data_IF_049404326672
#
_entry.id   IF_049404326672
#
_cell.length_a   1.000
_cell.length_b   1.000
_cell.length_c   1.000
_cell.angle_alpha   90.00
_cell.angle_beta   90.00
_cell.angle_gamma   90.00
#
_symmetry.space_group_name_H-M   'P 1'
#
loop_
_entity.id
_entity.type
_entity.pdbx_description
1 polymer ?
#
# COMPACT_ATOMS: atom_id res chain seq x y z
N UNK A 1 -11.90 -19.20 12.03
CA UNK A 1 -10.42 -18.71 11.48
C UNK A 1 -10.32 -17.55 10.06
N UNK A 2 -10.07 -16.27 10.76
CA UNK A 2 -9.81 -15.53 9.87
C UNK A 2 -8.16 -15.84 9.11
N UNK A 3 -9.07 -16.00 7.57
CA UNK A 3 -7.92 -16.59 6.90
C UNK A 3 -7.04 -15.68 6.11
N UNK A 4 -7.16 -14.92 5.96
CA UNK A 4 -6.18 -13.43 5.48
C UNK A 4 -6.21 -12.45 5.84
N UNK A 5 -5.25 -11.16 6.08
CA UNK A 5 -5.37 -10.23 5.95
C UNK A 5 -5.33 -8.87 4.55
N UNK A 6 -5.98 -8.30 3.91
CA UNK A 6 -6.32 -7.86 2.76
C UNK A 6 -5.75 -6.34 3.41
N UNK A 7 -4.59 -5.64 3.02
CA UNK A 7 -4.32 -4.66 3.13
C UNK A 7 -4.76 -3.51 1.84
N UNK A 8 -5.40 -2.27 1.95
CA UNK A 8 -5.48 -1.19 1.53
C UNK A 8 -4.97 0.55 1.59
N UNK A 9 -4.80 0.94 0.53
CA UNK A 9 -4.13 2.23 0.74
C UNK A 9 -5.31 2.88 -0.02
N UNK A 10 -5.47 4.15 1.24
CA UNK A 10 -6.69 4.78 -0.33
C UNK A 10 -6.14 6.28 0.33
N UNK A 11 -6.16 6.97 -0.76
CA UNK A 11 -5.84 8.37 -0.59
C UNK A 11 -7.14 9.52 -0.87
N UNK A 12 -7.54 9.93 0.28
CA UNK A 12 -8.54 11.08 0.15
C UNK A 12 -8.51 12.50 0.71
N UNK A 13 -8.65 13.38 -0.33
CA UNK A 13 -8.40 14.52 -0.29
C UNK A 13 -9.96 15.22 -0.27
N UNK A 14 -10.20 15.82 0.73
CA UNK A 14 -10.85 16.98 0.92
C UNK A 14 -10.86 18.28 0.41
N UNK A 15 -10.86 18.60 -0.75
CA UNK A 15 -10.96 19.62 -1.34
C UNK A 15 -11.94 20.31 -1.95
N UNK A 16 -12.39 22.30 -0.83
CA UNK A 16 -13.69 22.40 -1.70
C UNK A 16 -13.64 23.54 -2.39
N UNK A 17 -12.79 23.34 -3.36
CA UNK A 17 -13.02 23.62 -4.59
C UNK A 17 -12.93 22.46 -5.85
N UNK A 18 -12.56 21.22 -5.61
CA UNK A 18 -13.27 20.17 -6.61
C UNK A 18 -13.47 18.80 -6.09
N UNK A 19 -14.53 18.71 -6.33
CA UNK A 19 -15.23 17.44 -6.44
C UNK A 19 -14.96 15.73 -6.39
N UNK A 20 -13.58 16.36 -7.12
CA UNK A 20 -13.37 14.44 -7.52
C UNK A 20 -12.15 14.20 -6.96
N UNK A 21 -11.69 13.62 -5.82
CA UNK A 21 -10.04 13.32 -5.67
C UNK A 21 -10.14 12.03 -5.07
N UNK A 22 -10.36 11.06 -4.95
CA UNK A 22 -10.39 9.90 -4.07
C UNK A 22 -9.63 8.67 -5.14
N UNK A 23 -8.24 8.25 -4.79
CA UNK A 23 -7.83 7.08 -5.99
C UNK A 23 -7.23 6.02 -4.50
N UNK A 24 -7.89 4.57 -4.68
CA UNK A 24 -7.86 3.80 -4.04
C UNK A 24 -6.46 2.92 -4.86
N UNK A 25 -5.85 2.52 -3.96
CA UNK A 25 -4.51 1.41 -4.41
C UNK A 25 -4.87 -0.20 -3.41
N UNK A 26 -5.14 -0.63 -3.94
CA UNK A 26 -4.98 -2.10 -3.66
C UNK A 26 -3.47 -3.05 -3.81
N UNK A 27 -3.70 -3.41 -2.63
CA UNK A 27 -2.32 -4.61 -2.48
C UNK A 27 -2.40 -5.60 -1.64
N UNK A 28 -2.40 -6.55 -2.09
CA UNK A 28 -3.09 -8.20 -1.32
C UNK A 28 -1.50 -8.30 -0.83
N UNK A 29 -1.42 -8.47 0.42
CA UNK A 29 -0.07 -8.95 1.19
C UNK A 29 -0.76 -11.15 1.71
N UNK A 30 -0.44 -11.07 0.60
CA UNK A 30 -0.52 -12.51 0.44
C UNK A 30 0.42 -13.64 0.46
N UNK A 31 0.77 -14.14 1.84
CA UNK A 31 1.07 -15.34 1.71
C UNK A 31 0.54 -16.83 0.85
N UNK A 32 0.62 -17.24 0.16
CA UNK A 32 0.21 -18.46 -0.28
C UNK A 32 -1.32 -18.11 -1.65
N UNK A 33 -1.22 -18.08 -2.77
CA UNK A 33 -1.64 -19.09 -3.65
C UNK A 33 -2.93 -18.66 -4.41
N UNK A 34 -3.43 -18.43 -5.59
CA UNK A 34 -4.59 -17.91 -6.37
C UNK A 34 -5.98 -17.98 -5.84
N UNK A 35 -6.40 -18.42 -5.21
CA UNK A 35 -8.02 -18.89 -4.28
C UNK A 35 -8.08 -17.66 -4.02
N UNK A 36 -7.66 -16.83 -2.94
CA UNK A 36 -7.12 -16.01 -2.01
C UNK A 36 -7.67 -14.47 -3.30
N UNK A 37 -6.77 -14.73 -4.44
CA UNK A 37 -7.28 -13.12 -5.52
C UNK A 37 -8.23 -13.26 -5.84
N UNK A 38 -9.21 -14.31 -5.88
CA UNK A 38 -10.37 -14.45 -6.64
C UNK A 38 -11.63 -13.84 -6.03
N UNK A 39 -11.37 -14.25 -4.11
CA UNK A 39 -12.59 -13.84 -3.54
C UNK A 39 -12.04 -11.97 -2.85
N UNK A 40 -10.78 -11.82 -3.40
CA UNK A 40 -10.69 -10.54 -3.00
C UNK A 40 -10.85 -9.21 -4.16
N UNK A 41 -10.73 -9.89 -5.43
CA UNK A 41 -11.78 -9.19 -6.76
C UNK A 41 -13.15 -8.87 -6.87
N UNK A 42 -14.07 -9.77 -5.97
CA UNK A 42 -15.16 -9.90 -5.67
C UNK A 42 -15.40 -8.82 -4.61
N UNK A 43 -14.60 -8.62 -3.69
CA UNK A 43 -15.28 -7.58 -2.42
C UNK A 43 -14.28 -6.19 -2.58
N UNK A 44 -13.71 -6.10 -3.86
CA UNK A 44 -13.38 -4.59 -3.77
C UNK A 44 -13.92 -3.20 -4.22
N UNK A 45 -14.88 -3.55 -4.40
CA UNK A 45 -16.07 -2.85 -4.23
C UNK A 45 -16.69 -2.05 -2.49
N UNK A 46 -16.85 -3.41 -2.02
CA UNK A 46 -17.51 -3.44 -0.53
C UNK A 46 -16.03 -2.38 0.18
N UNK A 47 -14.66 -3.10 -0.22
CA UNK A 47 -13.70 -2.73 0.62
C UNK A 47 -13.72 -1.08 0.79
N UNK A 48 -13.85 -0.38 -0.63
CA UNK A 48 -13.97 0.65 -1.36
C UNK A 48 -14.69 1.86 -0.29
N UNK A 49 -15.78 0.82 -0.30
CA UNK A 49 -17.26 1.90 0.35
C UNK A 49 -16.75 1.99 1.78
N UNK A 50 -16.03 0.80 2.30
CA UNK A 50 -15.54 0.67 4.03
C UNK A 50 -14.34 2.16 4.28
N UNK A 51 -13.36 1.54 2.91
CA UNK A 51 -12.52 2.70 3.37
C UNK A 51 -13.12 4.02 3.65
N UNK A 52 -14.08 4.46 1.96
CA UNK A 52 -14.31 5.69 2.13
C UNK A 52 -14.90 5.83 2.85
N UNK A 53 -16.23 5.25 3.82
CA UNK A 53 -17.02 5.29 5.29
C UNK A 53 -16.17 6.12 6.05
N UNK A 54 -15.00 5.32 6.51
CA UNK A 54 -13.93 5.62 7.57
C UNK A 54 -13.76 6.47 7.51
N UNK A 55 -12.91 7.57 6.50
CA UNK A 55 -12.33 8.52 5.76
C UNK A 55 -13.16 9.53 6.12
N UNK A 56 -14.37 9.08 5.59
CA UNK A 56 -15.52 10.94 5.75
C UNK A 56 -15.51 10.61 7.51
N UNK A 57 -16.04 9.61 8.06
CA UNK A 57 -16.33 9.80 9.41
C UNK A 57 -15.24 10.50 10.39
N UNK A 58 -13.56 10.07 9.79
CA UNK A 58 -13.18 11.27 10.72
C UNK A 58 -12.48 12.60 9.52
N UNK A 59 -13.10 13.05 8.52
CA UNK A 59 -12.47 13.99 8.09
C UNK A 59 -11.21 14.13 7.57
N UNK A 60 -10.80 12.39 6.92
CA UNK A 60 -9.34 12.64 6.81
C UNK A 60 -9.10 13.42 5.49
N UNK A 61 -7.62 13.83 5.82
CA UNK A 61 -6.78 14.25 4.08
C UNK A 61 -5.56 13.68 4.20
N UNK A 62 -5.40 13.00 3.54
CA UNK A 62 -4.15 12.28 3.17
C UNK A 62 -3.52 11.32 2.68
N UNK A 63 -3.05 10.21 3.10
CA UNK A 63 -2.77 8.72 2.74
C UNK A 63 -3.39 7.88 3.33
N UNK A 64 -4.44 7.43 3.65
CA UNK A 64 -4.40 6.41 4.98
C UNK A 64 -4.46 4.68 4.01
N UNK A 65 -4.39 3.89 5.39
CA UNK A 65 -4.10 2.69 5.35
C UNK A 65 -5.19 1.86 5.91
N UNK A 66 -5.94 0.86 5.55
CA UNK A 66 -7.53 0.27 5.90
C UNK A 66 -7.09 -1.29 5.66
N UNK A 67 -6.80 -1.88 6.83
CA UNK A 67 -6.34 -3.38 6.65
C UNK A 67 -7.84 -4.21 7.33
N UNK A 68 -8.26 -5.04 6.13
CA UNK A 68 -9.45 -5.94 6.10
C UNK A 68 -9.15 -7.01 6.78
N UNK A 69 -9.57 -8.29 7.08
CA UNK A 69 -10.01 -9.66 7.25
C UNK A 69 -11.23 -10.07 6.04
N UNK A 70 -10.66 -10.50 5.04
CA UNK A 70 -11.79 -11.15 4.69
C UNK A 70 -12.46 -12.69 5.46
N UNK A 71 -13.85 -12.42 5.72
CA UNK A 71 -14.50 -13.48 6.81
C UNK A 71 -15.83 -14.05 5.78
N UNK A 72 -16.36 -15.14 6.09
CA UNK A 72 -17.28 -15.54 5.37
C UNK A 72 -18.79 -14.96 5.66
N UNK A 73 -18.87 -14.02 6.46
CA UNK A 73 -19.77 -13.07 6.63
C UNK A 73 -19.14 -11.53 5.85
N UNK A 74 -18.94 -10.94 5.27
CA UNK A 74 -17.76 -10.29 5.12
C UNK A 74 -16.47 -9.67 5.23
N UNK A 75 -16.30 -8.10 5.14
CA UNK A 75 -15.02 -7.63 5.34
C UNK A 75 -15.40 -7.18 7.14
N UNK A 76 -14.02 -7.32 7.64
CA UNK A 76 -13.88 -6.75 8.78
C UNK A 76 -12.96 -6.01 9.15
N UNK A 77 -12.74 -4.91 9.91
CA UNK A 77 -11.70 -3.83 9.91
C UNK A 77 -10.53 -4.84 10.60
N UNK A 78 -9.73 -4.65 10.57
CA UNK A 78 -8.69 -5.19 11.28
C UNK A 78 -7.72 -3.87 11.93
N UNK A 79 -7.12 -2.97 11.20
CA UNK A 79 -6.57 -1.74 11.60
C UNK A 79 -6.64 -0.48 10.62
N UNK A 80 -6.67 0.51 11.40
CA UNK A 80 -6.52 1.88 10.43
C UNK A 80 -5.20 2.50 10.64
N UNK A 81 -4.40 2.67 9.48
CA UNK A 81 -3.67 3.53 9.59
C UNK A 81 -3.66 4.71 8.88
N UNK A 82 -3.82 5.77 9.96
CA UNK A 82 -3.92 7.40 8.92
C UNK A 82 -2.71 7.94 8.68
N UNK A 83 -2.02 7.39 8.20
CA UNK A 83 -0.67 7.81 7.18
C UNK A 83 -0.38 6.63 5.78
N UNK A 84 0.63 7.02 4.89
CA UNK A 84 1.55 6.46 4.47
C UNK A 84 1.48 5.10 5.22
N UNK A 85 2.00 4.09 4.46
CA UNK A 85 1.48 2.69 4.77
C UNK A 85 2.28 1.32 3.67
N UNK A 86 3.27 0.66 4.58
CA UNK A 86 3.85 -0.03 4.30
C UNK A 86 2.98 -1.25 2.79
N UNK A 87 1.92 -1.28 2.75
CA UNK A 87 1.46 -2.10 1.62
C UNK A 87 1.37 -1.51 0.76
N UNK A 88 1.47 0.04 0.52
CA UNK A 88 1.36 0.97 -0.26
C UNK A 88 2.70 1.26 -1.05
N UNK A 89 3.61 0.93 -0.33
CA UNK A 89 5.33 0.91 -0.80
C UNK A 89 5.73 0.65 -1.96
N UNK A 90 5.24 -0.31 -2.94
CA UNK A 90 5.33 -0.47 -4.34
C UNK A 90 4.97 0.20 -4.89
N UNK A 91 3.64 1.25 -4.66
CA UNK A 91 3.44 2.15 -5.52
C UNK A 91 4.99 3.39 -6.03
N UNK A 92 5.64 3.41 -4.79
CA UNK A 92 6.82 4.25 -5.50
C UNK A 92 7.78 3.71 -6.76
N UNK A 93 7.37 2.42 -7.38
CA UNK A 93 8.15 1.97 -8.43
C UNK A 93 6.44 1.56 -9.82
N UNK A 94 5.63 1.24 -9.09
CA UNK A 94 4.57 0.83 -9.61
C UNK A 94 3.74 1.64 -10.26
N UNK A 95 3.67 2.67 -10.15
CA UNK A 95 2.71 3.76 -10.01
C UNK A 95 3.31 5.62 -11.00
N UNK A 96 2.87 6.24 -11.56
CA UNK A 96 3.53 7.30 -11.80
C UNK A 96 3.68 8.55 -10.23
N UNK A 97 2.72 8.52 -9.60
CA UNK A 97 2.74 9.20 -8.60
C UNK A 97 2.30 8.27 -7.21
N UNK A 98 3.55 8.57 -6.31
CA UNK A 98 3.53 6.98 -5.43
C UNK A 98 2.21 7.75 -3.87
N UNK A 99 2.43 7.06 -2.78
CA UNK A 99 1.90 7.11 -1.86
C UNK A 99 2.12 8.30 -1.25
N UNK A 100 3.70 8.58 -1.05
CA UNK A 100 4.18 9.30 -0.12
C UNK A 100 3.76 11.06 -0.89
N UNK A 101 4.18 11.09 -1.99
CA UNK A 101 3.62 12.23 -3.30
C UNK A 101 2.37 12.75 -3.13
N UNK A 102 1.75 11.57 -3.38
CA UNK A 102 -0.03 12.14 -2.96
C UNK A 102 0.12 12.46 -1.67
N UNK A 103 0.18 12.01 -0.41
CA UNK A 103 -0.28 12.53 0.78
C UNK A 103 0.50 14.17 0.68
N UNK A 104 1.57 13.95 0.46
CA UNK A 104 2.28 15.22 0.52
C UNK A 104 1.30 16.47 -0.11
N UNK A 105 0.88 16.28 -1.48
CA UNK A 105 -0.25 16.75 -2.38
C UNK A 105 -1.52 16.77 -1.71
N UNK A 106 -2.02 15.96 -1.15
CA UNK A 106 -3.24 16.03 -0.19
C UNK A 106 -3.73 17.08 0.96
N UNK A 107 -2.40 16.53 1.46
CA UNK A 107 -2.32 17.93 3.07
C UNK A 107 -1.79 19.36 2.73
N UNK A 108 -1.29 19.58 1.47
CA UNK A 108 -0.66 20.64 1.50
C UNK A 108 -2.06 21.11 0.63
N UNK A 109 -3.18 20.89 0.02
CA UNK A 109 -4.04 20.83 -0.60
C UNK A 109 -3.99 20.98 -2.35
N UNK A 110 -2.90 20.45 -2.98
CA UNK A 110 -2.54 20.25 -4.45
C UNK A 110 -3.38 19.42 -5.09
N UNK A 111 -3.63 19.31 -6.23
CA UNK A 111 -3.90 18.33 -7.20
C UNK A 111 -3.21 16.91 -6.68
N UNK A 112 -4.17 16.07 -6.80
CA UNK A 112 -3.38 14.63 -6.66
C UNK A 112 -3.25 14.02 -8.12
N UNK A 113 -1.85 13.43 -8.11
CA UNK A 113 -1.40 13.13 -9.31
C UNK A 113 -2.07 11.77 -9.74
N UNK A 114 -1.33 11.23 -10.51
CA UNK A 114 -1.70 10.33 -11.28
C UNK A 114 -1.15 8.58 -10.86
N UNK A 115 -1.56 8.19 -9.88
CA UNK A 115 -1.75 6.92 -8.70
C UNK A 115 -2.08 5.79 -9.56
N UNK A 116 -2.63 5.87 -10.86
CA UNK A 116 -2.64 4.60 -11.69
C UNK A 116 -1.65 3.61 -11.83
N UNK A 117 -1.93 2.18 -11.63
CA UNK A 117 -0.85 1.92 -11.75
C UNK A 117 -0.32 0.97 -13.18
N UNK A 118 1.10 1.36 -13.40
CA UNK A 118 1.62 1.14 -14.76
C UNK A 118 2.24 -0.03 -14.75
N UNK A 119 2.81 -0.57 -13.74
CA UNK A 119 3.33 -1.71 -13.25
C UNK A 119 3.50 -2.92 -12.13
N UNK A 120 3.09 -4.37 -12.49
CA UNK A 120 3.61 -5.18 -11.35
C UNK A 120 4.54 -5.05 -10.51
N UNK A 121 4.52 -4.92 -9.04
CA UNK A 121 5.56 -4.89 -8.81
C UNK A 121 5.60 -5.84 -7.43
N UNK A 122 6.43 -6.64 -7.34
CA UNK A 122 6.39 -7.17 -5.55
C UNK A 122 7.41 -6.72 -4.58
N UNK A 123 6.47 -6.06 -3.63
CA UNK A 123 7.32 -5.75 -2.39
C UNK A 123 7.94 -6.80 -1.46
N UNK A 124 9.08 -6.49 -0.96
CA UNK A 124 9.56 -7.10 0.09
C UNK A 124 10.39 -6.58 1.06
N UNK A 125 10.08 -6.64 2.56
CA UNK A 125 10.32 -5.92 3.67
C UNK A 125 11.57 -6.52 3.99
N UNK A 126 12.62 -5.64 4.08
CA UNK A 126 14.25 -6.19 4.67
C UNK A 126 13.79 -6.09 6.25
N UNK A 127 13.67 -7.16 7.31
CA UNK A 127 13.68 -6.96 8.06
C UNK A 127 15.30 -7.54 9.33
N UNK A 128 15.33 -6.86 10.14
CA UNK A 128 16.48 -6.85 10.89
C UNK A 128 17.65 -7.63 9.98
N UNK A 129 18.28 -8.82 10.12
CA UNK A 129 19.46 -9.14 9.31
C UNK A 129 19.14 -9.34 7.52
N UNK A 130 18.41 -9.10 7.53
CA UNK A 130 17.76 -8.93 5.98
C UNK A 130 18.66 -8.05 5.35
N UNK A 131 19.07 -7.52 6.19
CA UNK A 131 20.21 -5.82 5.63
C UNK A 131 20.97 -5.99 4.99
N UNK A 132 21.55 -7.50 5.49
CA UNK A 132 22.69 -8.16 5.13
C UNK A 132 22.38 -8.46 3.42
N UNK A 133 21.71 -8.79 2.79
CA UNK A 133 20.95 -9.06 1.62
C UNK A 133 21.40 -8.25 0.53
N UNK A 134 21.20 -6.51 0.67
CA UNK A 134 21.78 -5.40 0.04
C UNK A 134 22.56 -5.83 -1.14
N UNK A 135 23.86 -6.42 -0.78
CA UNK A 135 24.92 -6.52 -1.80
C UNK A 135 24.80 -7.05 -3.42
N UNK A 136 23.23 -8.51 -2.76
CA UNK A 136 23.09 -9.11 -3.62
C UNK A 136 21.74 -8.79 -4.27
N UNK A 137 21.16 -8.06 -3.74
CA UNK A 137 19.58 -7.15 -4.32
C UNK A 137 20.32 -6.22 -5.36
N UNK A 138 21.24 -5.61 -4.89
CA UNK A 138 21.87 -4.53 -6.00
C UNK A 138 22.58 -4.83 -7.31
N UNK A 139 22.40 -6.41 -7.71
CA UNK A 139 22.89 -6.90 -8.66
C UNK A 139 21.50 -7.34 -9.47
N UNK A 140 20.02 -7.06 -8.60
CA UNK A 140 18.98 -7.60 -9.42
C UNK A 140 18.86 -6.63 -10.60
N UNK A 141 18.40 -7.03 -11.55
CA UNK A 141 18.22 -5.73 -12.78
C UNK A 141 16.81 -4.83 -12.26
N UNK A 142 16.15 -5.77 -11.78
CA UNK A 142 14.48 -4.92 -11.77
C UNK A 142 14.32 -4.52 -10.26
N UNK A 143 15.13 -4.60 -9.44
CA UNK A 143 15.02 -4.36 -8.08
C UNK A 143 15.32 -2.93 -7.71
N UNK A 144 14.49 -2.25 -6.97
CA UNK A 144 14.25 -1.01 -6.78
C UNK A 144 14.54 -1.10 -4.96
N UNK A 145 15.78 -0.81 -4.40
CA UNK A 145 15.93 -0.97 -2.82
C UNK A 145 15.67 0.71 -2.22
N UNK A 146 14.85 0.71 -1.05
CA UNK A 146 14.67 1.59 -0.18
C UNK A 146 14.79 1.21 1.60
N UNK A 147 16.52 1.94 1.56
CA UNK A 147 16.57 1.96 3.17
C UNK A 147 16.22 3.01 3.89
N UNK A 148 15.83 3.01 5.07
CA UNK A 148 15.67 3.73 5.89
C UNK A 148 16.38 4.53 7.34
N UNK A 149 17.57 4.11 6.66
CA UNK A 149 18.64 5.30 7.50
C UNK A 149 18.82 4.38 8.95
N UNK A 150 18.03 3.29 9.06
CA UNK A 150 18.73 3.10 10.83
C UNK A 150 19.84 2.40 11.20
N UNK A 151 20.28 3.05 12.20
CA UNK A 151 21.85 2.83 12.33
C UNK A 151 21.65 1.18 12.84
N UNK A 152 20.88 0.79 13.31
CA UNK A 152 20.76 -0.89 14.29
C UNK A 152 20.11 -1.79 13.42
N UNK A 153 20.43 -2.95 12.94
CA UNK A 153 19.56 -3.91 12.44
C UNK A 153 19.11 -4.87 13.77
N UNK A 154 17.96 -4.99 14.38
CA UNK A 154 17.30 -5.49 15.29
C UNK A 154 16.13 -6.81 14.63
N UNK A 155 16.24 -7.75 15.60
CA UNK A 155 15.22 -9.13 15.16
C UNK A 155 13.79 -8.17 15.10
N UNK A 156 13.01 -8.24 14.10
CA UNK A 156 11.01 -8.09 13.76
C UNK A 156 11.39 -6.36 13.00
N UNK A 157 12.83 -5.60 13.15
CA UNK A 157 12.91 -4.31 12.56
C UNK A 157 12.65 -4.62 11.25
N UNK A 158 11.95 -3.37 10.42
CA UNK A 158 11.95 -3.06 9.11
C UNK A 158 13.25 -2.25 8.89
N UNK A 159 14.07 -2.57 8.14
CA UNK A 159 15.55 -2.05 7.79
C UNK A 159 15.15 -0.88 6.74
N UNK A 160 14.29 -1.32 5.42
CA UNK A 160 14.38 -0.99 4.04
C UNK A 160 13.12 -2.21 3.68
N UNK A 161 12.79 -1.83 2.36
CA UNK A 161 12.47 -2.60 1.30
C UNK A 161 12.92 -3.02 0.31
N UNK A 162 12.72 -3.25 -0.72
CA UNK A 162 12.99 -3.46 -2.17
C UNK A 162 11.56 -3.93 -3.04
N UNK A 163 11.94 -3.35 -3.94
CA UNK A 163 10.45 -2.82 -5.03
C UNK A 163 11.23 -4.14 -6.01
N UNK A 164 10.48 -5.58 -6.70
CA UNK A 164 10.53 -5.87 -7.70
C UNK A 164 9.77 -5.67 -8.98
N UNK A 165 9.88 -5.00 -10.16
CA UNK A 165 9.24 -4.77 -11.21
C UNK A 165 8.92 -5.57 -11.48
N UNK A 166 7.69 -6.41 -11.92
CA UNK A 166 7.38 -7.63 -12.90
C UNK A 166 7.31 -7.01 -14.10
N UNK A 167 7.82 -6.80 -15.13
CA UNK A 167 7.25 -6.48 -16.76
C UNK A 167 5.98 -7.50 -16.98
N UNK A 168 5.01 -6.22 -17.16
CA UNK A 168 3.36 -6.67 -17.55
C UNK A 168 4.11 -8.10 -19.26
N UNK A 169 3.64 -9.09 -18.92
CA UNK A 169 4.03 -9.79 -20.20
C UNK A 169 3.09 -9.44 -21.62
#
# INVERSE_FOLDING_TARGET
>A
EPTAAASQVAVFRRNPYHLHGRQLFFSSSIGTEALMAEVILDQVEEARALAAKVADALDYVGVMGVELFVTPAGLLVNEIAPRVHNSGHWTQNGCAVDQFEQHIRAVVGLPLGDGARHSDVVMENLIGDDIDKVPAILKERHAALHLYGKAEARPGRKMGHVNRVVRKG
#
